data_IF_351276226942
#
_entry.id   IF_351276226942
#
_cell.length_a   1.000
_cell.length_b   1.000
_cell.length_c   1.000
_cell.angle_alpha   90.00
_cell.angle_beta   90.00
_cell.angle_gamma   90.00
#
_symmetry.space_group_name_H-M   'P 1'
#
loop_
_entity.id
_entity.type
_entity.pdbx_description
1 polymer ?
#
# COMPACT_ATOMS: atom_id res chain seq x y z
N UNK A 1 73.03 51.72 47.48
CA UNK A 1 71.97 51.22 47.68
C UNK A 1 71.07 50.48 46.79
N UNK A 2 71.80 49.63 46.24
CA UNK A 2 70.94 48.34 44.82
C UNK A 2 69.33 48.00 45.20
N UNK A 3 68.67 48.74 44.39
CA UNK A 3 67.60 48.08 43.91
C UNK A 3 66.74 46.96 42.63
N UNK A 4 67.12 45.82 43.19
CA UNK A 4 66.54 44.95 42.17
C UNK A 4 65.56 44.91 41.32
N UNK A 5 65.09 45.33 40.47
CA UNK A 5 63.97 45.17 39.60
C UNK A 5 63.70 43.42 39.18
N UNK A 6 62.64 42.95 39.60
CA UNK A 6 62.09 41.45 38.89
C UNK A 6 61.25 41.70 37.96
N UNK A 7 61.74 41.59 36.55
CA UNK A 7 61.15 41.39 35.64
C UNK A 7 60.04 40.08 35.49
N UNK A 8 58.86 39.88 35.53
CA UNK A 8 57.85 39.08 35.60
C UNK A 8 57.41 39.01 34.07
N UNK A 9 58.20 37.37 33.15
CA UNK A 9 57.17 37.03 31.95
C UNK A 9 56.20 36.44 32.15
N UNK A 10 55.27 37.02 31.49
CA UNK A 10 53.61 36.12 31.36
C UNK A 10 54.22 35.86 29.94
N UNK A 11 53.97 34.19 30.29
CA UNK A 11 53.89 33.13 29.09
C UNK A 11 52.16 33.14 29.07
N UNK A 12 51.61 33.76 27.87
CA UNK A 12 50.05 33.46 27.54
C UNK A 12 49.97 31.97 26.34
N UNK A 13 49.88 30.66 26.98
CA UNK A 13 49.79 29.52 26.52
C UNK A 13 48.27 29.66 25.56
N UNK A 14 48.15 29.91 24.45
CA UNK A 14 47.46 29.49 23.53
C UNK A 14 46.49 28.38 23.57
N UNK A 15 45.81 28.08 24.53
CA UNK A 15 44.97 26.54 24.21
C UNK A 15 44.28 26.56 22.91
N UNK A 16 44.47 26.26 21.90
CA UNK A 16 43.55 26.34 20.67
C UNK A 16 43.10 24.84 20.52
N UNK A 17 41.59 24.89 21.40
CA UNK A 17 40.76 24.16 21.74
C UNK A 17 40.14 23.38 20.47
N UNK A 18 41.05 22.41 19.81
CA UNK A 18 40.54 20.95 18.68
C UNK A 18 39.20 20.46 19.35
N UNK A 19 37.78 21.14 19.02
CA UNK A 19 36.64 20.59 18.94
C UNK A 19 36.61 19.20 18.44
N UNK A 20 36.84 18.32 19.25
CA UNK A 20 36.41 16.75 18.26
C UNK A 20 34.87 16.71 17.65
N UNK A 21 34.71 16.87 16.62
CA UNK A 21 33.25 16.40 16.27
C UNK A 21 32.91 14.71 17.29
N UNK A 22 31.81 15.26 18.26
CA UNK A 22 31.51 14.08 18.64
C UNK A 22 30.72 12.97 17.38
N UNK A 23 31.67 11.71 17.23
CA UNK A 23 31.22 10.86 16.31
C UNK A 23 29.57 10.80 16.53
N UNK A 24 28.52 10.83 15.59
CA UNK A 24 27.11 10.71 16.80
C UNK A 24 27.54 9.08 16.82
N UNK A 25 26.84 8.18 17.80
CA UNK A 25 26.80 6.78 17.32
C UNK A 25 25.84 6.27 16.18
N UNK A 26 26.63 5.66 15.52
CA UNK A 26 25.53 4.92 13.90
C UNK A 26 24.92 4.07 14.95
N UNK A 27 23.43 4.18 14.67
CA UNK A 27 22.78 3.58 14.76
C UNK A 27 22.83 2.14 14.16
N UNK A 28 23.34 0.58 15.11
CA UNK A 28 23.33 -0.21 14.45
C UNK A 28 22.14 -0.48 13.77
N UNK A 29 22.70 -0.69 12.10
CA UNK A 29 21.10 -1.22 11.40
C UNK A 29 20.24 -2.86 11.45
N UNK A 30 19.10 -1.51 12.25
CA UNK A 30 18.41 -3.14 13.02
C UNK A 30 18.13 -3.68 11.71
N UNK A 31 18.11 -5.34 11.70
CA UNK A 31 18.00 -5.73 10.44
C UNK A 31 16.50 -6.24 10.70
N UNK A 32 16.44 -6.15 8.95
CA UNK A 32 14.63 -5.61 8.64
C UNK A 32 14.20 -6.78 7.32
N UNK A 33 13.50 -7.15 7.31
CA UNK A 33 13.05 -8.39 5.76
C UNK A 33 13.42 -7.27 4.79
N UNK A 34 14.04 -7.48 3.74
CA UNK A 34 13.26 -7.04 1.98
C UNK A 34 12.60 -7.19 1.44
N UNK A 35 11.70 -6.71 0.87
CA UNK A 35 10.99 -7.02 -0.52
C UNK A 35 11.39 -6.74 -1.58
N UNK A 36 10.52 -7.57 -2.76
CA UNK A 36 10.78 -7.42 -4.08
C UNK A 36 9.32 -6.71 -4.57
N UNK A 37 9.58 -5.71 -5.02
CA UNK A 37 8.30 -4.87 -5.23
C UNK A 37 8.66 -4.75 -7.13
N UNK A 38 7.40 -5.50 -7.61
CA UNK A 38 7.38 -5.58 -9.06
C UNK A 38 6.96 -3.98 -9.78
N UNK A 39 7.88 -3.44 -10.24
CA UNK A 39 7.28 -1.77 -10.45
C UNK A 39 6.98 -1.71 -12.35
N UNK A 40 7.52 -2.30 -13.50
CA UNK A 40 7.65 -2.32 -14.39
C UNK A 40 7.26 -3.69 -14.75
N UNK A 41 6.45 -4.15 -15.92
CA UNK A 41 6.73 -5.34 -16.57
C UNK A 41 6.71 -5.06 -18.17
N UNK A 42 6.76 -5.72 -19.03
CA UNK A 42 7.02 -5.75 -20.93
C UNK A 42 7.15 -4.72 -21.14
N UNK A 43 8.57 -3.98 -20.78
CA UNK A 43 9.58 -2.87 -21.36
C UNK A 43 10.32 -3.41 -22.38
N UNK A 44 11.10 -2.91 -23.03
CA UNK A 44 12.51 -3.40 -23.51
C UNK A 44 13.72 -2.92 -23.34
N UNK A 45 13.35 -1.61 -22.38
CA UNK A 45 14.66 -0.70 -21.65
C UNK A 45 14.00 0.17 -20.72
N UNK A 46 14.62 0.83 -19.44
CA UNK A 46 14.56 1.26 -18.23
C UNK A 46 15.52 2.36 -18.04
N UNK A 47 15.20 3.33 -17.83
CA UNK A 47 15.72 4.23 -17.54
C UNK A 47 15.92 4.09 -16.09
N UNK A 48 17.41 4.65 -15.69
CA UNK A 48 17.71 4.32 -14.15
C UNK A 48 18.78 5.68 -13.81
N UNK A 49 18.80 5.89 -12.42
CA UNK A 49 19.90 6.26 -11.91
C UNK A 49 19.55 6.18 -10.46
N UNK A 50 21.15 6.35 -9.69
CA UNK A 50 21.10 5.66 -7.95
C UNK A 50 21.89 7.22 -7.57
N UNK A 51 21.80 6.97 -6.76
CA UNK A 51 22.13 8.68 -5.35
C UNK A 51 23.33 8.52 -4.89
N UNK A 52 23.87 6.80 -4.97
CA UNK A 52 24.88 6.23 -4.59
C UNK A 52 25.83 5.37 -5.41
N UNK A 53 27.26 5.28 -5.07
CA UNK A 53 28.09 4.33 -6.36
C UNK A 53 27.44 2.87 -5.76
N UNK A 54 27.11 2.52 -6.95
CA UNK A 54 26.53 0.92 -7.24
C UNK A 54 27.35 -0.14 -7.79
N UNK A 55 27.35 -1.38 -7.67
CA UNK A 55 27.72 -2.37 -8.46
C UNK A 55 25.87 -3.41 -9.02
N UNK A 56 26.59 -3.32 -10.21
CA UNK A 56 25.51 -3.80 -10.69
C UNK A 56 26.38 -5.67 -10.95
N UNK A 57 25.20 -6.42 -10.65
CA UNK A 57 25.82 -7.79 -10.60
C UNK A 57 24.63 -8.84 -11.22
N UNK A 58 25.39 -9.80 -11.87
CA UNK A 58 24.66 -11.17 -12.25
C UNK A 58 23.61 -11.46 -11.25
N UNK A 59 22.20 -11.79 -11.32
CA UNK A 59 21.64 -11.82 -10.01
C UNK A 59 21.67 -12.98 -9.92
N UNK A 60 22.11 -13.98 -10.66
CA UNK A 60 22.42 -16.05 -10.84
C UNK A 60 23.39 -16.14 -9.92
N UNK A 61 24.73 -15.59 -10.64
CA UNK A 61 26.06 -15.64 -10.46
C UNK A 61 26.62 -14.98 -9.49
N UNK A 62 26.06 -14.39 -9.13
CA UNK A 62 26.87 -13.22 -8.35
C UNK A 62 28.52 -12.43 -8.58
N UNK A 63 28.17 -12.74 -10.03
CA UNK A 63 29.68 -11.81 -10.60
C UNK A 63 29.41 -10.49 -10.45
N UNK A 64 30.18 -9.69 -10.26
CA UNK A 64 30.23 -8.45 -10.84
C UNK A 64 30.50 -7.62 -12.26
N UNK A 65 29.06 -7.23 -13.16
CA UNK A 65 29.46 -7.01 -14.38
C UNK A 65 29.46 -5.54 -14.50
N UNK A 66 29.45 -4.72 -13.89
CA UNK A 66 29.70 -3.24 -13.86
C UNK A 66 29.31 -2.60 -12.82
N UNK A 67 30.74 -1.30 -12.66
CA UNK A 67 30.14 -0.37 -11.22
C UNK A 67 29.87 1.00 -11.99
N UNK A 68 28.62 1.34 -11.01
CA UNK A 68 28.26 2.45 -11.33
C UNK A 68 28.39 3.26 -10.75
N UNK A 69 28.83 4.84 -10.93
CA UNK A 69 29.27 6.23 -10.48
C UNK A 69 27.29 6.35 -10.07
N UNK A 70 27.30 7.46 -8.50
CA UNK A 70 26.39 8.16 -8.30
C UNK A 70 25.84 8.64 -9.32
N UNK A 71 24.59 9.64 -9.50
CA UNK A 71 23.97 10.38 -9.97
C UNK A 71 24.14 10.36 -11.26
N UNK A 72 24.37 9.23 -12.24
CA UNK A 72 24.75 9.28 -13.24
C UNK A 72 23.51 8.38 -14.00
N UNK A 73 22.90 8.57 -15.44
CA UNK A 73 22.14 8.54 -15.55
C UNK A 73 22.44 6.89 -16.36
N UNK A 74 21.96 5.86 -16.54
CA UNK A 74 22.16 4.86 -17.48
C UNK A 74 21.43 4.23 -17.46
N UNK A 75 21.04 3.27 -18.48
CA UNK A 75 19.68 2.34 -19.08
C UNK A 75 20.11 0.72 -19.04
N UNK A 76 19.60 0.26 -19.02
CA UNK A 76 19.38 -1.64 -18.93
C UNK A 76 18.28 -1.77 -20.08
N UNK A 77 19.15 -2.29 -20.98
CA UNK A 77 18.51 -2.88 -22.49
C UNK A 77 17.84 -4.20 -22.18
N UNK A 78 17.15 -4.74 -22.89
CA UNK A 78 16.70 -6.63 -22.88
C UNK A 78 17.99 -6.69 -24.02
N UNK A 79 18.34 -6.27 -25.27
CA UNK A 79 19.06 -6.59 -26.47
C UNK A 79 20.50 -6.83 -25.76
N UNK A 80 20.77 -5.92 -25.24
CA UNK A 80 22.42 -5.47 -24.39
C UNK A 80 22.55 -6.13 -23.39
N UNK A 81 21.73 -6.90 -22.45
CA UNK A 81 21.92 -7.68 -21.36
C UNK A 81 21.90 -8.96 -21.91
N UNK A 82 22.60 -9.03 -21.25
CA UNK A 82 23.74 -10.92 -21.58
C UNK A 82 23.30 -11.86 -20.49
N UNK A 83 22.33 -11.09 -19.52
CA UNK A 83 22.64 -12.76 -18.40
C UNK A 83 20.56 -12.46 -17.98
N UNK A 84 20.41 -13.68 -17.39
CA UNK A 84 19.02 -13.50 -17.43
C UNK A 84 18.36 -12.76 -16.48
N UNK A 85 19.11 -12.21 -15.61
CA UNK A 85 18.92 -11.17 -14.15
C UNK A 85 19.70 -10.20 -13.75
N UNK A 86 20.03 -9.11 -13.46
CA UNK A 86 21.06 -8.17 -13.22
C UNK A 86 20.59 -7.78 -11.48
N UNK A 87 21.08 -6.94 -11.05
CA UNK A 87 20.72 -6.57 -9.28
C UNK A 87 21.55 -5.42 -9.39
N UNK A 88 21.28 -4.17 -9.06
CA UNK A 88 22.07 -2.87 -8.96
C UNK A 88 21.56 -2.77 -7.23
N UNK A 89 22.86 -3.07 -6.70
CA UNK A 89 22.74 -2.49 -5.13
C UNK A 89 24.02 -1.72 -4.59
N UNK A 90 23.89 -1.23 -3.81
CA UNK A 90 25.23 -0.37 -2.92
C UNK A 90 26.36 -0.64 -2.93
N UNK A 91 27.66 0.09 -2.84
CA UNK A 91 28.94 -0.22 -2.54
C UNK A 91 29.32 -0.24 -1.44
N UNK A 92 29.17 0.79 -0.74
CA UNK A 92 29.34 0.98 0.31
C UNK A 92 28.15 1.84 1.80
N UNK A 93 27.04 1.83 1.10
CA UNK A 93 25.81 2.33 1.91
C UNK A 93 25.17 0.93 2.53
N UNK A 94 24.21 1.21 3.36
CA UNK A 94 23.03 0.38 3.53
C UNK A 94 22.10 0.38 2.56
N UNK A 95 21.43 -0.77 1.78
CA UNK A 95 20.28 -0.84 1.46
C UNK A 95 19.43 0.64 1.16
N UNK A 96 18.54 0.19 2.77
CA UNK A 96 17.75 1.43 3.19
C UNK A 96 18.50 3.01 2.65
N UNK A 97 19.54 3.66 2.58
CA UNK A 97 20.10 4.43 2.41
C UNK A 97 19.96 5.22 0.73
N UNK A 98 19.66 3.81 0.29
CA UNK A 98 19.93 4.33 -1.31
C UNK A 98 18.62 4.70 -2.22
N UNK A 99 19.12 5.67 -2.58
CA UNK A 99 17.60 6.24 -3.57
C UNK A 99 17.83 5.75 -5.03
N UNK A 100 16.83 5.01 -5.72
CA UNK A 100 17.19 4.57 -6.97
C UNK A 100 15.96 5.03 -8.09
N UNK A 101 16.56 6.13 -9.39
CA UNK A 101 15.16 6.14 -9.72
C UNK A 101 15.31 5.75 -10.83
N UNK A 102 13.61 5.13 -11.31
CA UNK A 102 13.33 4.28 -12.01
C UNK A 102 12.06 5.06 -13.04
N UNK A 103 12.66 4.96 -14.58
CA UNK A 103 11.94 5.91 -15.37
C UNK A 103 11.25 7.44 -14.91
N UNK A 104 12.07 7.71 -14.22
CA UNK A 104 11.99 9.28 -13.76
C UNK A 104 11.17 9.37 -12.06
N UNK A 105 10.54 8.13 -11.56
CA UNK A 105 10.59 7.96 -9.90
C UNK A 105 11.49 7.89 -8.90
N UNK A 106 11.59 7.95 -7.71
CA UNK A 106 12.32 7.74 -6.70
C UNK A 106 11.63 7.00 -5.84
N UNK A 107 12.81 5.39 -5.90
CA UNK A 107 12.29 4.44 -4.90
C UNK A 107 13.51 4.57 -3.77
N UNK A 108 13.13 3.98 -2.55
CA UNK A 108 14.34 3.23 -1.40
C UNK A 108 14.78 2.29 -2.26
N UNK A 109 16.24 1.74 -1.65
CA UNK A 109 16.74 0.53 -2.13
C UNK A 109 17.29 0.06 -3.44
N UNK A 110 17.53 -1.10 -3.87
CA UNK A 110 18.26 -1.34 -5.15
C UNK A 110 17.10 -1.85 -6.08
N UNK A 111 17.63 -1.99 -7.22
CA UNK A 111 17.09 -2.31 -8.62
C UNK A 111 17.17 -4.34 -9.08
N UNK A 112 16.20 -4.86 -9.25
CA UNK A 112 16.70 -5.93 -10.07
C UNK A 112 16.09 -6.13 -11.48
N UNK A 113 15.93 -6.41 -12.55
CA UNK A 113 15.85 -6.38 -13.48
C UNK A 113 16.28 -7.85 -14.33
N UNK A 114 15.16 -8.46 -14.57
CA UNK A 114 14.93 -9.65 -14.89
C UNK A 114 14.49 -9.66 -16.08
N UNK A 115 15.22 -10.62 -17.79
CA UNK A 115 14.71 -10.91 -18.74
C UNK A 115 13.25 -11.78 -18.27
N UNK A 116 12.14 -11.46 -19.41
CA UNK A 116 11.00 -12.40 -18.86
C UNK A 116 10.35 -12.32 -20.59
N UNK A 117 10.47 -13.33 -21.27
CA UNK A 117 9.58 -13.72 -22.49
C UNK A 117 9.91 -12.36 -23.83
N UNK A 118 10.93 -11.68 -23.85
CA UNK A 118 10.83 -11.15 -24.98
C UNK A 118 11.28 -9.77 -24.52
N UNK A 119 11.06 -10.20 -22.68
CA UNK A 119 10.69 -8.16 -22.66
C UNK A 119 11.68 -7.74 -21.39
N UNK A 120 11.53 -6.88 -20.31
CA UNK A 120 12.07 -6.48 -18.73
C UNK A 120 11.28 -6.54 -17.92
N UNK A 121 11.10 -7.60 -16.63
CA UNK A 121 10.75 -7.29 -15.72
C UNK A 121 11.23 -6.62 -14.66
N UNK A 122 11.28 -4.91 -13.90
CA UNK A 122 11.34 -4.08 -13.33
C UNK A 122 11.18 -4.06 -11.98
N UNK A 123 12.21 -4.85 -10.45
CA UNK A 123 11.80 -4.69 -9.37
C UNK A 123 12.66 -4.31 -8.71
N UNK A 124 11.70 -3.45 -7.96
CA UNK A 124 12.58 -2.90 -6.81
C UNK A 124 12.90 -3.38 -5.24
N UNK A 125 14.02 -3.27 -5.03
CA UNK A 125 14.82 -4.30 -4.14
C UNK A 125 15.09 -3.37 -2.87
N UNK A 126 13.85 -3.17 -1.74
CA UNK A 126 13.41 -2.30 -0.90
C UNK A 126 13.28 -2.92 0.24
N UNK A 127 14.12 -2.51 1.61
CA UNK A 127 13.71 -2.88 3.10
C UNK A 127 12.46 -2.60 3.12
N UNK A 128 11.65 -3.64 4.19
CA UNK A 128 10.19 -2.95 4.46
C UNK A 128 10.13 -1.79 5.02
N UNK A 129 10.41 -1.35 6.40
CA UNK A 129 9.92 0.38 6.57
C UNK A 129 9.87 1.38 5.68
N UNK A 130 11.22 1.15 4.21
CA UNK A 130 11.47 1.97 3.39
C UNK A 130 10.55 2.12 2.37
N UNK A 131 9.76 0.51 1.95
CA UNK A 131 8.74 0.50 1.32
C UNK A 131 7.34 1.28 1.87
N UNK A 132 7.49 0.62 2.95
CA UNK A 132 6.05 1.43 3.59
C UNK A 132 5.77 3.16 3.81
N UNK A 133 7.46 3.84 4.16
CA UNK A 133 6.89 5.60 3.53
C UNK A 133 5.91 5.75 2.55
N UNK A 134 6.68 5.26 1.28
CA UNK A 134 5.92 4.56 0.24
C UNK A 134 4.24 4.56 -0.19
N UNK A 135 4.26 3.21 0.78
CA UNK A 135 3.05 2.90 0.78
C UNK A 135 2.18 3.92 1.69
N UNK A 136 2.53 3.90 2.99
CA UNK A 136 1.47 4.73 3.88
C UNK A 136 1.33 5.96 3.25
N UNK A 137 2.14 6.71 2.55
CA UNK A 137 2.30 8.20 1.98
C UNK A 137 0.78 8.39 0.78
N UNK A 138 1.23 6.88 -0.21
CA UNK A 138 0.13 6.86 -1.26
C UNK A 138 -1.53 6.51 -0.87
N UNK A 139 -1.71 5.46 0.39
CA UNK A 139 -2.80 5.29 0.95
C UNK A 139 -3.70 5.91 1.89
N UNK A 140 -2.79 6.52 2.24
CA UNK A 140 -3.49 7.49 3.23
C UNK A 140 -3.09 9.23 2.97
N UNK A 141 -3.92 10.33 3.30
CA UNK A 141 -3.00 11.50 3.17
C UNK A 141 -2.77 11.94 4.18
N UNK A 142 -1.19 12.57 4.22
CA UNK A 142 -0.60 13.05 5.14
C UNK A 142 -0.76 14.43 6.20
N UNK A 143 -2.09 14.67 6.18
CA UNK A 143 -2.82 15.70 6.63
C UNK A 143 -4.03 14.51 7.50
N UNK A 144 -4.01 13.24 7.74
CA UNK A 144 -4.73 12.39 8.65
C UNK A 144 -3.89 12.28 9.63
N UNK A 145 -4.37 11.99 10.39
CA UNK A 145 -4.13 12.09 12.30
C UNK A 145 -2.57 10.93 12.56
N UNK A 146 -1.89 11.02 13.11
CA UNK A 146 -0.62 10.55 13.22
C UNK A 146 -0.79 9.19 13.58
N UNK A 147 -2.32 8.88 14.70
CA UNK A 147 -2.55 7.09 14.86
C UNK A 147 -3.52 6.73 14.07
N UNK A 148 -3.84 7.32 13.19
CA UNK A 148 -4.00 6.88 12.15
C UNK A 148 -3.27 6.38 10.76
N UNK A 149 -2.06 7.02 10.72
CA UNK A 149 -1.12 6.60 10.11
C UNK A 149 -0.46 5.17 10.43
N UNK A 150 -0.24 5.07 11.49
CA UNK A 150 0.54 3.92 12.16
C UNK A 150 -0.30 2.85 12.45
N UNK A 151 -1.72 3.01 12.47
CA UNK A 151 -2.14 1.82 12.38
C UNK A 151 -2.57 0.99 10.91
N UNK A 152 -2.55 2.02 9.94
CA UNK A 152 -1.77 2.17 8.24
C UNK A 152 -0.75 1.43 8.25
N UNK A 153 0.46 1.85 8.98
CA UNK A 153 1.80 1.89 8.67
C UNK A 153 1.95 -0.05 8.91
N UNK A 154 1.19 -0.34 10.44
CA UNK A 154 1.27 -1.87 11.17
C UNK A 154 0.42 -2.57 10.02
N UNK A 155 -0.66 -2.11 9.97
CA UNK A 155 -1.48 -2.79 8.50
C UNK A 155 -0.88 -3.36 7.19
N UNK A 156 -0.49 -2.25 6.88
CA UNK A 156 0.39 -2.60 5.54
C UNK A 156 1.34 -3.24 5.64
N UNK A 157 2.47 -3.35 6.56
CA UNK A 157 3.79 -4.21 7.31
C UNK A 157 3.10 -5.25 7.19
N UNK A 158 1.83 -5.65 8.07
CA UNK A 158 1.58 -6.96 8.18
C UNK A 158 1.59 -7.73 6.95
N UNK A 159 0.25 -6.94 6.08
CA UNK A 159 -0.27 -7.08 4.85
C UNK A 159 1.53 -7.90 3.73
N UNK A 160 1.73 -6.89 3.91
CA UNK A 160 3.38 -7.21 3.34
C UNK A 160 4.15 -8.36 3.13
N UNK A 161 4.63 -8.39 4.66
CA UNK A 161 5.19 -9.34 5.32
C UNK A 161 3.99 -10.83 5.23
N UNK A 162 2.92 -10.95 5.61
CA UNK A 162 1.74 -12.16 4.99
C UNK A 162 2.14 -12.29 3.77
N UNK A 163 2.29 -11.44 2.77
CA UNK A 163 1.56 -11.83 1.30
C UNK A 163 2.81 -11.59 0.59
N UNK A 164 4.14 -12.28 1.35
CA UNK A 164 5.45 -12.50 0.48
C UNK A 164 5.13 -13.48 -0.71
N UNK A 165 5.81 -13.50 -1.44
CA UNK A 165 5.54 -14.49 -2.80
C UNK A 165 4.35 -14.23 -3.57
N UNK A 166 3.20 -13.22 -3.19
CA UNK A 166 2.30 -13.03 -3.82
C UNK A 166 2.53 -13.68 -5.44
N UNK A 167 3.74 -12.68 -5.80
CA UNK A 167 3.72 -12.94 -6.97
C UNK A 167 5.17 -13.16 -7.88
N UNK A 168 4.93 -14.50 -6.88
CA UNK A 168 6.76 -15.51 -6.91
C UNK A 168 6.51 -15.92 -8.63
N UNK A 169 5.84 -16.49 -8.96
CA UNK A 169 5.59 -16.88 -10.52
C UNK A 169 6.43 -16.13 -11.69
N UNK A 170 6.26 -14.54 -11.60
CA UNK A 170 5.98 -13.22 -12.23
C UNK A 170 8.00 -13.27 -11.54
N UNK A 171 8.06 -13.68 -10.65
CA UNK A 171 9.54 -13.19 -9.98
C UNK A 171 9.61 -12.29 -9.16
N UNK A 172 8.42 -11.46 -8.30
CA UNK A 172 8.81 -10.66 -7.18
C UNK A 172 7.40 -11.04 -6.05
N UNK A 173 7.57 -9.74 -5.25
CA UNK A 173 6.68 -10.32 -3.75
C UNK A 173 5.51 -9.90 -4.27
N UNK A 174 5.16 -8.43 -4.54
CA UNK A 174 4.27 -7.81 -4.82
C UNK A 174 4.26 -6.76 -5.57
N UNK A 175 2.60 -6.31 -6.09
CA UNK A 175 2.60 -5.42 -6.97
C UNK A 175 2.28 -3.98 -6.74
N UNK A 176 2.55 -3.26 -7.44
CA UNK A 176 2.49 -1.35 -7.30
C UNK A 176 1.30 -0.83 -7.42
N UNK A 177 -0.06 -1.65 -7.25
CA UNK A 177 -1.11 -1.58 -7.40
C UNK A 177 -2.10 -2.06 -6.33
N UNK A 178 -3.39 -1.52 -6.60
CA UNK A 178 -4.49 -1.90 -5.82
C UNK A 178 -4.62 -3.29 -5.52
N UNK A 179 -3.96 -4.20 -6.08
CA UNK A 179 -4.45 -5.56 -6.16
C UNK A 179 -3.02 -5.91 -4.63
N UNK A 180 -2.18 -5.14 -4.61
CA UNK A 180 -1.31 -5.92 -3.54
C UNK A 180 -1.88 -4.35 -2.40
N UNK A 181 -0.75 -3.45 -2.71
CA UNK A 181 -0.45 -1.84 -2.14
C UNK A 181 -0.45 -0.82 -3.08
N UNK A 182 -0.83 0.53 -3.02
CA UNK A 182 -0.07 1.44 -4.02
C UNK A 182 0.97 1.94 -3.83
N UNK A 183 2.11 1.88 -4.75
CA UNK A 183 3.50 2.02 -4.05
C UNK A 183 4.07 2.48 -5.88
N UNK A 184 3.80 4.05 -5.46
CA UNK A 184 4.44 4.56 -6.79
C UNK A 184 5.57 5.26 -6.41
N UNK A 185 6.51 4.84 -5.99
CA UNK A 185 7.66 5.54 -5.18
C UNK A 185 8.21 5.62 -3.83
N UNK A 186 8.38 7.00 -3.28
CA UNK A 186 8.04 7.59 -1.88
C UNK A 186 8.14 9.22 -2.10
N UNK A 187 7.50 10.19 -1.43
CA UNK A 187 7.54 11.47 -0.87
C UNK A 187 8.25 11.16 0.56
N UNK A 188 8.68 12.19 0.47
CA UNK A 188 9.41 12.59 2.23
C UNK A 188 7.90 13.43 3.04
N UNK A 189 7.44 12.93 3.63
CA UNK A 189 6.33 13.22 4.54
C UNK A 189 6.77 13.24 5.94
N UNK A 190 7.13 13.95 6.61
CA UNK A 190 7.47 13.35 7.91
C UNK A 190 6.54 13.05 9.05
N UNK A 191 5.57 13.42 8.91
CA UNK A 191 4.92 12.83 9.52
C UNK A 191 4.18 11.14 9.39
N UNK A 192 4.60 10.82 8.18
CA UNK A 192 4.12 9.14 7.66
C UNK A 192 5.99 8.51 7.93
N UNK A 193 6.43 9.46 8.13
CA UNK A 193 8.06 8.66 8.04
C UNK A 193 7.82 8.56 9.54
N UNK A 194 7.31 9.69 10.56
CA UNK A 194 7.18 9.28 12.47
C UNK A 194 6.07 8.05 12.39
N UNK A 195 4.95 8.06 11.55
CA UNK A 195 3.80 6.78 11.57
C UNK A 195 5.01 5.59 11.87
N UNK A 196 5.78 5.61 10.79
CA UNK A 196 6.28 4.17 10.61
C UNK A 196 7.30 3.90 11.20
N UNK A 197 8.15 4.98 12.02
CA UNK A 197 9.57 4.58 12.97
C UNK A 197 8.89 4.36 14.42
N UNK A 198 8.13 5.32 14.66
CA UNK A 198 7.41 4.86 15.89
C UNK A 198 6.33 3.45 16.24
N UNK A 199 5.95 2.56 14.51
CA UNK A 199 5.98 1.41 14.82
C UNK A 199 6.64 0.36 14.08
N UNK A 200 7.81 0.45 13.88
CA UNK A 200 9.00 -0.11 13.06
C UNK A 200 8.92 -1.39 13.85
N UNK A 201 8.83 -2.20 13.15
CA UNK A 201 8.62 -3.97 13.53
C UNK A 201 7.67 -4.47 13.39
N UNK A 202 6.56 -3.55 14.01
CA UNK A 202 5.39 -3.95 14.64
C UNK A 202 4.54 -4.87 13.65
N UNK A 203 3.91 -5.58 13.62
CA UNK A 203 2.52 -6.40 13.58
C UNK A 203 1.54 -7.02 13.53
N UNK A 204 0.33 -7.28 12.82
CA UNK A 204 -0.88 -8.06 13.72
C UNK A 204 -0.24 -9.68 13.40
N UNK A 205 -0.36 -10.21 14.47
CA UNK A 205 -0.30 -11.97 14.59
C UNK A 205 -1.94 -12.91 15.21
N UNK A 206 -2.38 -13.93 14.38
CA UNK A 206 -3.77 -14.12 14.83
C UNK A 206 -2.77 -15.62 14.98
N UNK A 207 -3.09 -16.65 16.36
CA UNK A 207 -2.04 -17.95 16.32
C UNK A 207 -0.96 -17.88 16.05
N UNK A 208 0.20 -16.85 16.25
CA UNK A 208 1.32 -17.04 16.49
C UNK A 208 1.52 -16.56 14.97
N UNK A 209 0.82 -16.42 13.94
CA UNK A 209 1.10 -16.15 12.07
C UNK A 209 0.32 -14.51 11.94
N UNK A 210 1.72 -14.36 10.78
CA UNK A 210 1.30 -12.57 10.81
C UNK A 210 -0.26 -12.85 10.14
N UNK A 211 -0.73 -11.84 10.54
CA UNK A 211 -2.62 -11.63 10.10
C UNK A 211 -2.28 -11.44 8.80
N UNK A 212 -3.33 -11.70 7.92
CA UNK A 212 -3.43 -11.17 6.52
C UNK A 212 -4.51 -9.71 6.58
N UNK A 213 -4.17 -8.59 6.54
CA UNK A 213 -4.46 -7.35 7.11
C UNK A 213 -5.30 -6.61 6.06
N UNK A 214 -5.79 -7.04 5.51
CA UNK A 214 -6.77 -5.86 4.18
C UNK A 214 -7.36 -4.48 5.02
N UNK A 215 -7.33 -3.76 3.94
CA UNK A 215 -7.57 -2.45 3.95
C UNK A 215 -8.37 -1.57 2.93
N UNK A 216 -9.13 -1.10 3.52
CA UNK A 216 -10.04 0.07 1.82
C UNK A 216 -10.25 1.30 2.36
N UNK A 217 -10.70 2.40 1.44
CA UNK A 217 -10.73 3.32 1.59
C UNK A 217 -11.70 3.85 2.53
N UNK A 218 -12.73 3.36 2.13
CA UNK A 218 -14.29 3.67 3.07
C UNK A 218 -14.97 2.50 3.00
N UNK A 219 -15.56 1.93 4.21
CA UNK A 219 -16.48 1.06 4.35
C UNK A 219 -17.72 1.74 4.04
N UNK A 220 -18.58 2.83 4.31
CA UNK A 220 -19.75 3.19 4.31
C UNK A 220 -20.38 3.34 5.58
N UNK A 221 -19.60 3.31 6.96
CA UNK A 221 -20.16 2.85 8.13
C UNK A 221 -20.13 1.71 8.79
N UNK A 222 -19.87 0.18 8.19
CA UNK A 222 -19.95 -1.27 8.32
C UNK A 222 -19.12 -1.40 7.32
N UNK A 223 -17.86 -2.44 8.06
CA UNK A 223 -16.85 -3.42 7.01
C UNK A 223 -17.51 -4.23 6.99
N UNK A 224 -17.46 -5.22 5.87
CA UNK A 224 -17.78 -6.55 5.08
C UNK A 224 -16.93 -7.76 5.67
N UNK A 225 -17.49 -8.96 5.66
CA UNK A 225 -17.29 -10.44 5.89
C UNK A 225 -15.73 -10.45 4.76
N UNK A 226 -14.99 -11.09 4.67
CA UNK A 226 -14.11 -11.55 3.84
C UNK A 226 -14.83 -12.73 3.65
N UNK A 227 -15.61 -13.72 3.44
CA UNK A 227 -16.08 -14.45 3.12
C UNK A 227 -17.60 -14.40 2.26
N UNK A 228 -17.83 -12.97 2.37
CA UNK A 228 -18.94 -12.55 1.54
C UNK A 228 -18.36 -12.09 0.53
N UNK A 229 -17.16 -11.45 0.12
CA UNK A 229 -15.96 -11.07 -0.61
C UNK A 229 -15.23 -11.96 -1.74
N UNK A 230 -14.59 -12.70 -0.80
CA UNK A 230 -13.84 -13.57 -1.83
C UNK A 230 -14.01 -15.67 -1.08
N UNK A 231 -14.83 -15.62 -0.62
CA UNK A 231 -15.53 -16.62 -0.67
C UNK A 231 -14.50 -17.53 0.39
N UNK A 232 -13.77 -17.13 1.43
CA UNK A 232 -13.10 -17.65 2.63
C UNK A 232 -13.10 -17.10 4.21
N UNK A 233 -13.05 -17.81 4.65
CA UNK A 233 -13.38 -17.84 6.23
C UNK A 233 -12.16 -17.78 6.84
N UNK A 234 -11.92 -16.15 7.55
CA UNK A 234 -10.77 -15.40 8.43
C UNK A 234 -11.59 -14.67 9.66
N UNK A 235 -11.37 -15.49 10.56
CA UNK A 235 -11.82 -15.28 11.91
C UNK A 235 -11.55 -13.85 12.63
N UNK A 236 -10.33 -12.93 11.95
CA UNK A 236 -10.18 -11.70 12.24
C UNK A 236 -10.81 -10.84 11.15
N UNK A 237 -11.36 -11.02 10.06
CA UNK A 237 -11.74 -10.12 9.31
C UNK A 237 -13.57 -10.35 8.84
N UNK A 238 -14.09 -10.39 10.24
CA UNK A 238 -15.73 -9.89 9.79
C UNK A 238 -15.86 -8.54 10.17
N UNK A 239 -17.06 -8.38 9.74
CA UNK A 239 -17.85 -7.02 9.85
C UNK A 239 -17.90 -6.85 10.96
N UNK A 240 -17.25 -5.27 11.09
CA UNK A 240 -17.62 -3.86 12.67
C UNK A 240 -18.18 -2.90 11.93
N UNK A 241 -18.96 -1.97 13.18
CA UNK A 241 -19.57 -1.24 12.93
C UNK A 241 -18.54 -0.04 13.41
N UNK A 242 -18.76 1.07 12.42
CA UNK A 242 -17.99 2.68 12.73
C UNK A 242 -18.75 3.30 13.13
N UNK A 243 -18.19 4.35 13.89
CA UNK A 243 -18.49 5.28 14.46
C UNK A 243 -19.15 6.37 13.76
N UNK A 244 -18.89 6.33 12.29
CA UNK A 244 -19.45 7.36 11.17
C UNK A 244 -20.55 7.17 11.02
N UNK A 245 -21.54 8.39 10.95
CA UNK A 245 -22.98 8.18 9.93
C UNK A 245 -22.43 7.97 8.75
N UNK A 246 -23.61 7.74 7.79
CA UNK A 246 -23.03 7.26 6.63
C UNK A 246 -22.33 9.10 5.89
N UNK A 247 -21.24 8.25 5.02
CA UNK A 247 -20.66 9.57 4.37
C UNK A 247 -21.57 9.90 3.48
N UNK A 248 -21.29 10.89 2.70
CA UNK A 248 -22.35 11.35 1.18
C UNK A 248 -22.34 10.65 0.68
N UNK A 249 -23.43 9.78 -0.19
CA UNK A 249 -23.75 9.34 -0.92
C UNK A 249 -22.77 9.44 -2.07
N UNK A 250 -22.41 8.44 -2.88
CA UNK A 250 -22.40 8.69 -4.45
C UNK A 250 -23.28 8.10 -5.18
N UNK A 251 -23.69 8.74 -6.41
CA UNK A 251 -24.44 8.94 -7.51
C UNK A 251 -24.04 8.45 -8.59
N UNK A 252 -24.28 7.75 -9.02
CA UNK A 252 -23.87 7.16 -10.71
C UNK A 252 -25.17 7.11 -12.01
N UNK A 253 -25.27 7.03 -12.97
CA UNK A 253 -26.28 7.14 -14.03
C UNK A 253 -26.14 6.60 -15.16
N UNK A 254 -26.94 6.00 -15.97
CA UNK A 254 -26.37 5.52 -16.72
C UNK A 254 -28.25 5.56 -17.71
N UNK A 255 -28.03 5.69 -18.91
CA UNK A 255 -29.46 5.56 -19.58
C UNK A 255 -29.38 4.09 -19.24
N UNK A 256 -30.57 3.73 -19.71
CA UNK A 256 -31.01 2.08 -19.68
C UNK A 256 -30.88 1.23 -20.81
N UNK A 257 -30.85 2.13 -21.94
CA UNK A 257 -29.82 1.72 -23.21
C UNK A 257 -28.17 0.95 -22.89
N UNK A 258 -27.84 2.02 -22.38
CA UNK A 258 -26.05 1.90 -21.56
C UNK A 258 -26.17 1.16 -20.91
N UNK A 259 -26.79 0.80 -20.18
CA UNK A 259 -26.81 -0.17 -18.85
C UNK A 259 -27.39 -1.52 -19.33
N UNK A 260 -28.14 -1.60 -20.37
CA UNK A 260 -29.33 -2.92 -21.41
C UNK A 260 -27.65 -3.68 -21.98
N UNK A 261 -27.31 -2.40 -22.73
CA UNK A 261 -26.17 -3.22 -23.70
C UNK A 261 -24.94 -3.72 -23.13
N UNK A 262 -24.76 -3.49 -21.98
CA UNK A 262 -23.26 -4.51 -20.80
C UNK A 262 -24.05 -5.88 -20.75
N UNK A 263 -24.99 -6.28 -20.68
CA UNK A 263 -25.18 -7.82 -20.57
C UNK A 263 -25.73 -7.99 -21.80
N UNK A 264 -25.51 -7.84 -23.23
CA UNK A 264 -25.63 -8.16 -24.18
C UNK A 264 -26.83 -8.28 -24.76
N UNK A 265 -27.41 -8.31 -26.30
CA UNK A 265 -28.17 -8.68 -27.00
C UNK A 265 -29.58 -9.59 -26.36
N UNK A 266 -28.92 -10.33 -25.66
CA UNK A 266 -29.91 -12.05 -25.22
C UNK A 266 -30.73 -10.70 -23.63
N UNK A 267 -30.17 -9.83 -23.39
CA UNK A 267 -30.96 -9.64 -22.01
C UNK A 267 -32.14 -8.51 -22.98
N UNK A 268 -32.14 -7.71 -23.54
CA UNK A 268 -32.75 -6.72 -24.44
C UNK A 268 -33.15 -5.41 -23.25
N UNK A 269 -33.63 -4.57 -23.55
CA UNK A 269 -34.08 -3.66 -22.58
C UNK A 269 -34.38 -4.02 -20.88
N UNK A 270 -33.71 -3.08 -20.19
CA UNK A 270 -34.15 -3.35 -19.00
C UNK A 270 -35.59 -2.32 -18.72
N UNK A 271 -36.09 -3.29 -17.70
CA UNK A 271 -37.61 -3.54 -17.21
C UNK A 271 -38.02 -3.32 -15.79
N UNK A 272 -37.02 -3.39 -15.44
CA UNK A 272 -37.23 -3.61 -13.71
C UNK A 272 -35.88 -4.16 -13.02
N UNK A 273 -35.53 -3.68 -11.77
CA UNK A 273 -34.81 -3.99 -10.98
C UNK A 273 -35.17 -4.77 -9.99
N UNK A 274 -34.94 -6.00 -9.17
CA UNK A 274 -35.21 -6.30 -7.77
C UNK A 274 -34.21 -6.23 -6.92
N UNK A 275 -34.11 -5.21 -5.77
CA UNK A 275 -33.07 -5.02 -4.80
C UNK A 275 -33.54 -5.05 -3.55
N UNK A 276 -33.85 -5.50 -2.35
CA UNK A 276 -34.12 -4.99 -1.20
C UNK A 276 -33.44 -3.61 -1.28
N UNK A 277 -34.14 -3.14 0.01
CA UNK A 277 -33.85 -1.60 0.46
C UNK A 277 -32.50 -1.56 1.36
N UNK A 278 -31.80 -0.95 1.22
CA UNK A 278 -29.99 -0.90 1.88
C UNK A 278 -30.37 -0.18 3.27
N UNK A 279 -29.86 -1.34 4.34
CA UNK A 279 -29.95 -1.42 5.74
C UNK A 279 -28.54 -2.13 6.17
N UNK A 280 -28.32 -0.45 6.77
CA UNK A 280 -26.63 -1.37 7.41
C UNK A 280 -27.12 -2.18 8.81
N UNK A 281 -26.39 -3.42 9.12
CA UNK A 281 -26.74 -4.24 10.42
C UNK A 281 -27.80 -5.09 9.91
N UNK A 282 -28.26 -5.29 8.87
CA UNK A 282 -29.68 -5.73 8.51
C UNK A 282 -29.29 -6.68 7.57
N UNK A 283 -29.28 -7.95 7.17
CA UNK A 283 -28.94 -9.07 6.15
C UNK A 283 -30.33 -9.30 5.41
N UNK A 284 -30.59 -9.34 4.26
CA UNK A 284 -31.02 -9.66 3.48
C UNK A 284 -30.55 -10.79 2.40
N UNK A 285 -31.75 -11.33 1.96
CA UNK A 285 -31.62 -12.64 0.98
C UNK A 285 -30.15 -12.11 -0.63
N UNK A 286 -30.32 -10.95 -0.54
CA UNK A 286 -29.99 -10.47 -1.60
C UNK A 286 -28.91 -9.49 -1.06
N UNK A 287 -28.55 -8.95 0.08
CA UNK A 287 -27.81 -8.23 0.98
C UNK A 287 -26.85 -8.92 2.12
N UNK A 288 -25.79 -8.77 2.85
CA UNK A 288 -25.00 -8.71 3.73
C UNK A 288 -25.40 -8.78 5.05
N UNK A 289 -24.68 -8.73 5.86
CA UNK A 289 -25.16 -7.65 7.38
C UNK A 289 -24.97 -6.09 7.46
N UNK A 290 -23.84 -5.85 6.21
CA UNK A 290 -23.21 -4.58 5.77
C UNK A 290 -24.01 -3.76 5.22
N UNK A 291 -25.47 -4.37 4.44
CA UNK A 291 -26.16 -4.06 3.96
C UNK A 291 -25.21 -3.51 2.28
N UNK A 292 -24.45 -4.43 1.87
CA UNK A 292 -23.58 -4.66 1.04
C UNK A 292 -24.36 -5.66 -0.29
N UNK A 293 -24.82 -5.55 -1.30
CA UNK A 293 -25.36 -6.23 -2.57
C UNK A 293 -24.80 -7.32 -3.06
N UNK A 294 -25.32 -8.93 -2.09
CA UNK A 294 -24.52 -10.19 -2.72
C UNK A 294 -25.14 -10.33 -3.89
N UNK A 295 -26.82 -10.07 -4.71
CA UNK A 295 -26.98 -10.35 -5.61
C UNK A 295 -28.44 -9.36 -6.34
N UNK A 296 -28.48 -8.97 -7.50
CA UNK A 296 -29.77 -8.29 -7.84
C UNK A 296 -30.43 -9.10 -9.23
N UNK A 297 -31.59 -8.76 -8.93
CA UNK A 297 -32.46 -9.32 -9.59
C UNK A 297 -32.54 -8.36 -11.30
N UNK A 298 -32.21 -8.53 -12.34
CA UNK A 298 -32.37 -7.63 -13.69
C UNK A 298 -33.55 -8.32 -14.53
N UNK A 299 -34.38 -7.92 -14.74
CA UNK A 299 -35.70 -7.99 -15.39
C UNK A 299 -35.67 -7.37 -17.21
N UNK A 300 -35.01 -8.08 -18.04
CA UNK A 300 -34.95 -7.47 -19.30
C UNK A 300 -36.05 -7.66 -20.20
N UNK A 301 -36.27 -7.27 -20.98
CA UNK A 301 -37.10 -7.54 -22.35
C UNK A 301 -37.09 -8.90 -22.78
N UNK A 302 -36.25 -9.69 -23.37
CA UNK A 302 -35.93 -10.84 -23.67
C UNK A 302 -35.26 -12.01 -22.84
N UNK A 303 -35.00 -11.41 -21.07
CA UNK A 303 -34.05 -12.35 -20.41
C UNK A 303 -34.20 -11.78 -18.66
N UNK A 304 -34.88 -12.68 -17.71
CA UNK A 304 -34.16 -12.16 -16.40
C UNK A 304 -33.05 -12.92 -16.26
N UNK A 305 -31.93 -12.02 -15.40
CA UNK A 305 -30.67 -11.82 -15.05
C UNK A 305 -30.57 -11.74 -13.53
N UNK A 306 -29.76 -13.19 -12.70
CA UNK A 306 -29.08 -12.73 -11.34
C UNK A 306 -27.82 -12.00 -11.55
N UNK A 307 -27.41 -10.98 -11.09
CA UNK A 307 -26.13 -10.74 -10.59
C UNK A 307 -25.70 -10.19 -9.97
N UNK A 308 -24.55 -10.76 -9.21
CA UNK A 308 -23.96 -10.57 -8.23
C UNK A 308 -23.42 -8.59 -8.09
N UNK A 309 -23.30 -8.18 -7.07
CA UNK A 309 -22.52 -7.12 -6.54
C UNK A 309 -21.30 -6.77 -7.03
N UNK A 310 -20.54 -7.48 -7.08
CA UNK A 310 -18.94 -7.26 -7.20
C UNK A 310 -19.15 -7.77 -8.93
N UNK A 311 -19.90 -8.33 -9.60
CA UNK A 311 -19.92 -8.20 -10.83
C UNK A 311 -20.76 -6.75 -11.57
N UNK A 312 -21.75 -6.60 -11.01
CA UNK A 312 -22.23 -5.03 -10.96
C UNK A 312 -21.27 -4.18 -10.73
N UNK A 313 -20.30 -3.97 -9.62
CA UNK A 313 -19.45 -3.03 -9.40
C UNK A 313 -18.04 -2.64 -10.24
N UNK A 314 -17.80 -4.02 -11.00
CA UNK A 314 -17.09 -4.60 -11.85
C UNK A 314 -17.18 -3.74 -13.32
N UNK A 315 -18.97 -4.16 -13.71
CA UNK A 315 -19.06 -4.09 -15.36
C UNK A 315 -19.29 -2.27 -15.62
N UNK A 316 -20.15 -1.45 -13.93
CA UNK A 316 -20.16 -0.28 -14.23
C UNK A 316 -19.57 0.95 -13.45
N UNK A 317 -17.99 0.04 -13.01
CA UNK A 317 -16.73 0.53 -12.20
C UNK A 317 -17.21 1.62 -10.97
N UNK A 318 -18.03 0.85 -10.17
CA UNK A 318 -18.89 1.32 -8.83
C UNK A 318 -17.82 1.62 -7.82
N UNK A 319 -17.99 2.53 -7.00
CA UNK A 319 -17.03 2.54 -5.62
C UNK A 319 -16.88 1.58 -4.57
N UNK A 320 -18.00 0.93 -4.55
CA UNK A 320 -18.21 0.05 -3.61
C UNK A 320 -19.29 -1.04 -4.03
N UNK A 321 -19.84 -2.01 -3.20
CA UNK A 321 -21.13 -2.88 -3.57
C UNK A 321 -22.26 -2.42 -2.63
N UNK A 322 -21.96 -1.35 -1.54
CA UNK A 322 -22.53 -0.71 -0.82
C UNK A 322 -23.54 0.49 -1.25
N UNK A 323 -24.72 -0.37 -2.25
CA UNK A 323 -25.61 0.63 -3.04
C UNK A 323 -27.03 0.25 -3.08
N UNK A 324 -27.99 1.50 -3.45
CA UNK A 324 -29.10 0.95 -4.08
C UNK A 324 -28.97 1.24 -5.56
N UNK A 325 -30.04 0.55 -6.34
CA UNK A 325 -30.23 0.24 -7.28
C UNK A 325 -31.79 0.78 -8.29
N UNK A 326 -31.90 1.60 -8.90
CA UNK A 326 -33.24 1.75 -9.48
C UNK A 326 -33.38 2.44 -10.99
N UNK A 327 -34.22 1.73 -11.68
CA UNK A 327 -34.70 2.44 -12.73
C UNK A 327 -35.79 3.52 -12.89
N UNK A 328 -35.69 4.83 -13.20
CA UNK A 328 -36.77 5.89 -13.11
C UNK A 328 -36.26 6.71 -14.14
N UNK A 329 -37.30 6.49 -15.21
CA UNK A 329 -37.80 6.80 -16.69
C UNK A 329 -36.38 5.85 -17.09
N UNK A 330 -36.20 6.99 -18.18
CA UNK A 330 -35.02 5.63 -19.43
C UNK A 330 -33.46 6.41 -18.73
N UNK A 331 -33.56 6.40 -17.11
CA UNK A 331 -32.40 5.87 -16.25
C UNK A 331 -31.83 4.81 -15.41
N UNK A 332 -30.65 4.09 -15.08
CA UNK A 332 -30.56 3.21 -14.36
C UNK A 332 -29.98 4.53 -13.33
N UNK A 333 -30.07 4.15 -11.91
CA UNK A 333 -29.31 5.08 -11.25
C UNK A 333 -28.81 4.59 -9.87
N UNK A 334 -27.89 4.73 -9.66
CA UNK A 334 -26.69 3.67 -8.40
C UNK A 334 -26.75 4.72 -7.16
N UNK A 335 -27.26 4.52 -6.61
CA UNK A 335 -26.62 5.58 -5.05
C UNK A 335 -26.18 4.79 -3.85
N UNK A 336 -25.05 4.68 -3.50
CA UNK A 336 -24.34 3.74 -2.42
C UNK A 336 -23.26 5.17 -1.66
N UNK A 337 -22.64 4.22 -1.07
CA UNK A 337 -21.61 4.71 0.04
C UNK A 337 -20.45 3.71 0.25
N UNK A 338 -19.31 4.47 0.57
CA UNK A 338 -18.09 3.97 1.13
C UNK A 338 -17.38 3.65 -0.31
N UNK A 339 -16.13 3.51 -0.43
CA UNK A 339 -14.82 3.17 -1.48
C UNK A 339 -13.98 1.78 -1.36
N UNK A 340 -14.17 0.99 -2.23
CA UNK A 340 -13.41 -0.22 -1.81
C UNK A 340 -14.29 -1.65 -1.84
N UNK A 341 -13.24 -2.75 -1.47
CA UNK A 341 -13.87 -4.02 -0.97
C UNK A 341 -14.66 -4.15 0.69
N UNK A 342 -14.49 -3.24 1.39
CA UNK A 342 -15.01 -3.19 2.77
C UNK A 342 -14.64 -4.26 3.42
N UNK A 343 -13.41 -4.91 3.27
CA UNK A 343 -12.84 -6.52 4.19
C UNK A 343 -11.95 -5.09 4.75
N UNK A 344 -11.93 -5.83 6.40
CA UNK A 344 -10.54 -5.07 7.18
C UNK A 344 -10.98 -3.63 7.95
N UNK A 345 -9.89 -3.22 7.78
CA UNK A 345 -9.58 -1.68 8.56
C UNK A 345 -10.11 -0.67 7.28
N UNK A 346 -10.87 -0.09 7.32
CA UNK A 346 -11.26 1.56 6.64
C UNK A 346 -10.03 2.42 6.88
N UNK A 347 -9.56 3.06 6.23
CA UNK A 347 -9.21 4.48 5.84
C UNK A 347 -10.06 5.10 6.61
N UNK A 348 -10.72 5.71 5.96
CA UNK A 348 -11.33 6.82 6.37
C UNK A 348 -12.07 6.43 8.10
N UNK A 349 -12.71 5.28 8.30
CA UNK A 349 -13.28 4.86 10.10
C UNK A 349 -11.60 4.65 10.47
N UNK A 350 -10.25 4.66 10.18
CA UNK A 350 -9.30 4.84 11.11
C UNK A 350 -8.98 6.16 11.34
N UNK A 351 -9.15 7.32 10.66
CA UNK A 351 -9.12 8.44 10.63
C UNK A 351 -10.30 8.91 11.81
N UNK A 352 -11.05 8.75 11.54
CA UNK A 352 -12.58 9.13 12.95
C UNK A 352 -12.11 8.78 14.03
N UNK A 353 -11.75 7.49 13.86
CA UNK A 353 -11.56 7.05 15.61
C UNK A 353 -10.02 7.60 15.77
N UNK A 354 -9.25 7.80 14.98
CA UNK A 354 -8.24 8.75 15.67
C UNK A 354 -8.55 10.32 16.13
N UNK A 355 -9.21 10.63 15.38
CA UNK A 355 -9.84 12.14 15.87
C UNK A 355 -10.48 12.16 17.40
N UNK A 356 -11.17 10.99 17.35
CA UNK A 356 -11.62 10.64 18.52
C UNK A 356 -10.73 10.24 20.04
N UNK A 357 -9.58 10.29 19.77
CA UNK A 357 -8.42 10.21 20.38
C UNK A 357 -8.24 8.39 20.48
N UNK A 358 -8.40 7.66 20.05
CA UNK A 358 -8.23 6.42 19.63
C UNK A 358 -6.67 6.20 19.07
N UNK A 359 -6.05 5.44 19.94
CA UNK A 359 -4.84 4.97 19.58
C UNK A 359 -4.93 3.96 18.13
N UNK A 360 -3.68 4.12 17.93
CA UNK A 360 -3.25 2.95 16.85
C UNK A 360 -3.70 1.13 17.07
N UNK A 361 -3.00 1.04 17.91
CA UNK A 361 -3.61 -0.45 18.76
C UNK A 361 -4.99 -0.70 18.99
N UNK A 362 -5.81 0.28 19.34
CA UNK A 362 -7.01 0.68 19.69
C UNK A 362 -7.91 0.02 18.60
N UNK A 363 -7.23 1.13 17.32
CA UNK A 363 -7.83 1.30 15.90
C UNK A 363 -7.62 -0.37 15.53
N UNK A 364 -6.46 -0.38 15.46
CA UNK A 364 -6.74 -2.54 14.89
C UNK A 364 -6.95 -3.13 15.38
N UNK A 365 -7.25 -3.56 17.01
CA UNK A 365 -8.24 -4.27 17.77
C UNK A 365 -9.56 -4.32 16.96
N UNK A 366 -10.15 -3.29 16.81
CA UNK A 366 -11.71 -2.70 16.80
C UNK A 366 -11.69 -3.85 15.25
N UNK A 367 -10.49 -3.30 14.31
CA UNK A 367 -10.78 -3.92 12.60
C UNK A 367 -10.77 -5.94 12.97
N UNK A 368 -9.22 -5.70 13.48
CA UNK A 368 -8.74 -7.38 13.43
C UNK A 368 -9.32 -8.12 14.98
N UNK A 369 -10.45 -8.03 15.07
CA UNK A 369 -10.49 -8.74 16.49
C UNK A 369 -10.13 -10.05 16.57
N UNK A 370 -9.55 -10.08 17.97
CA UNK A 370 -8.85 -11.06 18.54
C UNK A 370 -7.54 -11.34 17.67
N UNK A 371 -6.88 -10.61 16.87
CA UNK A 371 -5.07 -10.50 16.91
C UNK A 371 -4.68 -10.02 18.05
N UNK A 372 -3.46 -9.75 17.57
CA UNK A 372 -2.56 -9.53 18.89
C UNK A 372 -1.00 -8.50 18.05
N UNK A 373 -0.93 -7.37 18.58
CA UNK A 373 0.26 -6.85 18.22
C UNK A 373 1.48 -7.25 18.50
N UNK A 374 2.52 -7.18 17.88
CA UNK A 374 3.84 -8.20 17.88
C UNK A 374 4.85 -7.34 17.30
N UNK A 375 6.15 -7.14 17.88
CA UNK A 375 7.23 -6.54 17.62
C UNK A 375 8.38 -7.95 17.09
N UNK A 376 8.61 -7.66 15.44
CA UNK A 376 9.28 -8.77 14.81
C UNK A 376 10.94 -8.49 14.72
N UNK A 377 11.29 -7.16 14.69
CA UNK A 377 12.57 -6.72 14.73
C UNK A 377 12.59 -5.51 15.66
#
# INVERSE_FOLDING_TARGET
MLKKFFLTAIIFCMLTGIAQAADKPQKKSVWQPELRIGILSGVTQVGLKVSAPCIMIDAVTKKTLKKIPAEKNFAVDFAQMKTTAVEIRPEKIPLKDLIATIDGRKYFGGVRVNKVKGSLTVINLVPTEEYLRGVVGEEMSPAYPLEALKAQAVAARSFALKNRERHDKEGFDLCPTTHCQVYEGFEDFEIVNKAVDETRGEVLTFKEKIADTNFHADSGGMTEAVADVWGTNVAYLVPVKELLELTAPWTMKFSAKDFSSRFGDNFGDVKSIKLSTLTIGKSANDRTSSGRVKSAQLVGTKKTLTISGIDLRRKFSLPSTLFDMKLSGDEVIFTGYGRGHGVGMSQQGAKTFAEKNWTYDKILSHYYSGTKLKKLY
#
